data_IF_548984008895
#
_entry.id   IF_548984008895
#
_cell.length_a   1.000
_cell.length_b   1.000
_cell.length_c   1.000
_cell.angle_alpha   90.00
_cell.angle_beta   90.00
_cell.angle_gamma   90.00
#
_symmetry.space_group_name_H-M   'P 1'
#
loop_
_entity.id
_entity.type
_entity.pdbx_description
1 polymer ?
#
# COMPACT_ATOMS: atom_id res chain seq x y z
N UNK A 1 -112.58 42.06 -28.18
CA UNK A 1 -111.79 41.16 -27.05
C UNK A 1 -111.69 40.02 -26.75
N UNK A 2 -112.35 38.93 -27.28
CA UNK A 2 -111.52 37.87 -27.04
C UNK A 2 -110.19 37.66 -27.78
N UNK A 3 -110.11 38.41 -29.21
CA UNK A 3 -108.41 37.45 -29.79
C UNK A 3 -107.51 38.78 -28.81
N UNK A 4 -107.36 39.36 -28.35
CA UNK A 4 -106.16 39.88 -27.51
C UNK A 4 -106.46 39.10 -26.53
N UNK A 5 -107.29 38.75 -26.08
CA UNK A 5 -106.90 37.72 -24.57
C UNK A 5 -106.46 36.19 -25.39
N UNK A 6 -106.67 35.80 -26.33
CA UNK A 6 -105.71 34.35 -26.68
C UNK A 6 -104.59 34.74 -27.01
N UNK A 7 -104.46 35.95 -27.83
CA UNK A 7 -102.45 36.17 -27.85
C UNK A 7 -102.50 36.14 -26.29
N UNK A 8 -102.48 36.94 -25.77
CA UNK A 8 -102.12 37.02 -24.18
C UNK A 8 -101.62 35.91 -23.46
N UNK A 9 -102.57 34.77 -23.56
CA UNK A 9 -102.39 33.21 -23.30
C UNK A 9 -101.67 32.65 -23.88
N UNK A 10 -100.75 32.93 -25.12
CA UNK A 10 -100.28 32.21 -26.71
C UNK A 10 -98.84 32.49 -25.68
N UNK A 11 -98.64 33.87 -25.57
CA UNK A 11 -97.47 34.74 -24.85
C UNK A 11 -96.96 34.28 -23.85
N UNK A 12 -97.96 34.22 -22.96
CA UNK A 12 -97.64 33.49 -21.62
C UNK A 12 -97.37 32.01 -21.72
N UNK A 13 -98.12 31.50 -22.15
CA UNK A 13 -97.19 29.45 -22.30
C UNK A 13 -96.40 29.82 -23.19
N UNK A 14 -95.86 30.62 -24.25
CA UNK A 14 -94.31 30.61 -24.96
C UNK A 14 -93.84 30.90 -23.39
N UNK A 15 -93.61 31.75 -22.80
CA UNK A 15 -93.05 32.15 -21.86
C UNK A 15 -92.86 31.47 -20.65
N UNK A 16 -93.66 30.37 -20.42
CA UNK A 16 -93.34 29.74 -19.34
C UNK A 16 -92.56 28.51 -20.07
N UNK A 17 -92.91 28.13 -21.14
CA UNK A 17 -91.99 27.32 -21.66
C UNK A 17 -90.74 27.53 -22.34
N UNK A 18 -90.48 28.96 -21.92
CA UNK A 18 -88.82 29.24 -22.09
C UNK A 18 -88.38 29.41 -20.96
N UNK A 19 -89.25 29.32 -19.92
CA UNK A 19 -88.79 29.17 -18.65
C UNK A 19 -88.47 28.17 -17.98
N UNK A 20 -89.66 26.82 -18.55
CA UNK A 20 -88.94 25.79 -18.16
C UNK A 20 -87.46 25.39 -18.98
N UNK A 21 -87.70 25.35 -20.23
CA UNK A 21 -86.60 24.97 -21.00
C UNK A 21 -85.56 25.58 -20.19
N UNK A 22 -85.22 26.89 -19.82
CA UNK A 22 -83.77 27.41 -19.47
C UNK A 22 -83.76 26.65 -17.68
N UNK A 23 -84.61 26.51 -17.30
CA UNK A 23 -84.36 25.59 -15.68
C UNK A 23 -83.99 24.34 -16.17
N UNK A 24 -84.35 24.16 -17.05
CA UNK A 24 -83.73 22.27 -17.90
C UNK A 24 -82.17 22.55 -18.00
N UNK A 25 -82.09 23.27 -18.98
CA UNK A 25 -80.98 23.46 -19.47
C UNK A 25 -79.86 24.62 -18.17
N UNK A 26 -80.03 25.10 -17.65
CA UNK A 26 -79.30 25.60 -16.17
C UNK A 26 -78.85 24.16 -15.41
N UNK A 27 -80.12 23.68 -15.07
CA UNK A 27 -79.74 21.83 -14.05
C UNK A 27 -78.70 21.09 -14.98
N UNK A 28 -78.92 21.15 -16.48
CA UNK A 28 -78.02 20.34 -16.83
C UNK A 28 -76.26 20.32 -16.86
N UNK A 29 -76.55 22.33 -17.31
CA UNK A 29 -75.01 22.72 -16.93
C UNK A 29 -74.57 22.57 -15.76
N UNK A 30 -75.58 22.85 -14.55
CA UNK A 30 -75.05 22.40 -13.03
C UNK A 30 -74.24 21.05 -12.66
N UNK A 31 -75.23 20.00 -13.19
CA UNK A 31 -74.51 18.45 -13.33
C UNK A 31 -73.16 18.57 -14.00
N UNK A 32 -73.26 19.07 -15.16
CA UNK A 32 -72.02 19.02 -15.49
C UNK A 32 -70.99 19.97 -15.04
N UNK A 33 -70.99 21.12 -14.74
CA UNK A 33 -69.70 21.80 -13.62
C UNK A 33 -69.80 20.70 -12.80
N UNK A 34 -70.80 20.53 -11.96
CA UNK A 34 -69.97 19.61 -10.77
C UNK A 34 -69.13 18.10 -10.83
N UNK A 35 -69.84 17.32 -11.92
CA UNK A 35 -68.72 16.31 -12.40
C UNK A 35 -67.38 17.11 -12.87
N UNK A 36 -67.03 17.97 -13.32
CA UNK A 36 -66.12 18.31 -14.07
C UNK A 36 -65.03 18.77 -13.00
N UNK A 37 -65.48 19.71 -12.02
CA UNK A 37 -65.56 19.80 -10.07
C UNK A 37 -64.70 18.69 -9.50
N UNK A 38 -65.35 17.51 -9.76
CA UNK A 38 -64.94 16.46 -8.95
C UNK A 38 -64.24 16.15 -9.72
N UNK A 39 -64.36 15.36 -11.00
CA UNK A 39 -62.78 15.36 -11.83
C UNK A 39 -61.42 15.82 -11.50
N UNK A 40 -61.30 17.42 -11.69
CA UNK A 40 -60.50 17.96 -11.48
C UNK A 40 -59.91 18.17 -9.81
N UNK A 41 -60.70 17.92 -8.87
CA UNK A 41 -60.53 17.23 -7.58
C UNK A 41 -59.83 16.15 -7.20
N UNK A 42 -60.07 15.18 -8.05
CA UNK A 42 -59.26 13.69 -8.12
C UNK A 42 -58.26 13.51 -8.40
N UNK A 43 -58.16 14.32 -9.97
CA UNK A 43 -56.83 14.51 -10.53
C UNK A 43 -55.91 15.67 -9.72
N UNK A 44 -56.08 16.30 -8.92
CA UNK A 44 -55.61 17.27 -8.28
C UNK A 44 -54.85 16.36 -7.20
N UNK A 45 -55.67 15.96 -6.87
CA UNK A 45 -55.29 14.88 -5.14
C UNK A 45 -54.06 13.78 -6.03
N UNK A 46 -54.22 12.93 -6.84
CA UNK A 46 -53.72 12.10 -7.83
C UNK A 46 -52.40 13.15 -8.10
N UNK A 47 -51.99 14.05 -8.65
CA UNK A 47 -51.38 14.70 -8.86
C UNK A 47 -50.05 14.84 -7.42
N UNK A 48 -50.68 15.66 -6.55
CA UNK A 48 -50.12 15.76 -4.78
C UNK A 48 -49.46 14.66 -4.35
N UNK A 49 -50.36 13.14 -4.57
CA UNK A 49 -49.44 11.99 -4.51
C UNK A 49 -48.19 12.08 -5.34
N UNK A 50 -48.70 11.78 -6.45
CA UNK A 50 -47.41 11.35 -7.17
C UNK A 50 -46.18 13.03 -7.22
N UNK A 51 -46.79 13.84 -6.51
CA UNK A 51 -45.33 14.77 -6.43
C UNK A 51 -44.76 14.19 -4.95
N UNK A 52 -45.41 14.43 -3.99
CA UNK A 52 -44.83 13.43 -2.76
C UNK A 52 -44.37 11.81 -3.03
N UNK A 53 -44.04 11.66 -3.93
CA UNK A 53 -43.95 9.65 -4.32
C UNK A 53 -42.48 10.42 -5.25
N UNK A 54 -42.37 11.16 -5.85
CA UNK A 54 -41.71 11.86 -6.82
C UNK A 54 -40.33 13.13 -6.19
N UNK A 55 -40.44 13.35 -4.73
CA UNK A 55 -39.58 14.09 -3.97
C UNK A 55 -38.79 13.07 -3.30
N UNK A 56 -39.80 12.10 -2.92
CA UNK A 56 -38.91 10.71 -2.01
C UNK A 56 -37.67 9.87 -3.03
N UNK A 57 -38.21 9.63 -4.06
CA UNK A 57 -37.76 9.07 -4.94
C UNK A 57 -36.32 9.94 -5.33
N UNK A 58 -36.11 11.02 -5.73
CA UNK A 58 -35.58 11.80 -6.19
C UNK A 58 -34.29 12.13 -4.83
N UNK A 59 -34.92 12.44 -3.20
CA UNK A 59 -34.32 12.20 -2.17
C UNK A 59 -32.99 11.11 -2.20
N UNK A 60 -33.73 9.93 -2.49
CA UNK A 60 -33.17 8.23 -2.44
C UNK A 60 -32.21 8.58 -3.60
N UNK A 61 -32.53 9.26 -4.74
CA UNK A 61 -31.22 9.11 -6.23
C UNK A 61 -30.34 10.12 -5.36
N UNK A 62 -30.50 11.40 -4.92
CA UNK A 62 -29.53 12.14 -4.68
C UNK A 62 -28.35 11.35 -3.10
N UNK A 63 -29.25 10.89 -2.70
CA UNK A 63 -28.48 9.94 -1.84
C UNK A 63 -27.49 9.11 -2.22
N UNK A 64 -27.95 8.45 -3.45
CA UNK A 64 -27.11 7.71 -3.53
C UNK A 64 -26.03 7.57 -5.07
N UNK A 65 -26.71 8.73 -5.57
CA UNK A 65 -25.30 9.74 -6.15
C UNK A 65 -24.25 10.04 -5.39
N UNK A 66 -24.64 10.49 -4.32
CA UNK A 66 -23.08 10.91 -3.11
C UNK A 66 -22.57 9.37 -3.08
N UNK A 67 -23.38 8.53 -2.56
CA UNK A 67 -22.68 7.37 -2.06
C UNK A 67 -21.81 6.70 -3.39
N UNK A 68 -22.39 6.81 -4.46
CA UNK A 68 -21.26 6.01 -5.69
C UNK A 68 -20.23 7.23 -5.78
N UNK A 69 -20.49 8.42 -5.86
CA UNK A 69 -18.95 9.62 -5.90
C UNK A 69 -18.38 9.25 -4.45
N UNK A 70 -18.56 8.82 -3.54
CA UNK A 70 -17.61 8.50 -2.45
C UNK A 70 -17.14 7.38 -2.58
N UNK A 71 -17.82 6.31 -2.83
CA UNK A 71 -17.32 4.96 -3.45
C UNK A 71 -16.12 5.59 -4.76
N UNK A 72 -16.27 5.96 -5.48
CA UNK A 72 -15.32 6.25 -6.51
C UNK A 72 -14.23 6.45 -5.91
N UNK A 73 -14.12 7.55 -5.14
CA UNK A 73 -12.86 8.01 -4.22
C UNK A 73 -12.67 7.30 -3.51
N UNK A 74 -13.08 6.42 -3.27
CA UNK A 74 -12.73 5.65 -2.39
C UNK A 74 -11.68 4.45 -3.51
N UNK A 75 -11.64 4.24 -4.15
CA UNK A 75 -11.65 2.67 -5.07
C UNK A 75 -10.28 3.73 -5.47
N UNK A 76 -10.12 5.21 -6.29
CA UNK A 76 -9.13 5.64 -6.61
C UNK A 76 -7.86 5.92 -5.15
N UNK A 77 -8.32 6.06 -4.17
CA UNK A 77 -7.55 6.26 -3.16
C UNK A 77 -6.61 4.52 -2.98
N UNK A 78 -7.39 3.71 -2.83
CA UNK A 78 -7.36 2.14 -2.91
C UNK A 78 -6.08 2.03 -3.72
N UNK A 79 -6.62 2.01 -4.91
CA UNK A 79 -5.68 1.88 -6.22
C UNK A 79 -4.36 2.49 -6.00
N UNK A 80 -4.16 4.10 -5.58
CA UNK A 80 -3.13 4.55 -5.74
C UNK A 80 -1.95 4.26 -4.18
N UNK A 81 -2.72 3.40 -3.64
CA UNK A 81 -1.99 2.59 -2.57
C UNK A 81 -1.50 1.48 -2.72
N UNK A 82 -2.28 0.76 -3.50
CA UNK A 82 -1.89 -0.41 -4.03
C UNK A 82 -0.89 -0.42 -4.83
N UNK A 83 -0.83 0.57 -5.20
CA UNK A 83 0.61 0.77 -7.04
C UNK A 83 1.58 1.43 -6.27
N UNK A 84 1.53 2.12 -4.85
CA UNK A 84 2.60 2.80 -4.39
C UNK A 84 2.79 1.64 -3.41
N UNK A 85 2.66 1.02 -3.02
CA UNK A 85 2.47 -0.65 -2.05
C UNK A 85 3.47 -1.58 -3.02
N UNK A 86 3.11 -1.69 -4.28
CA UNK A 86 3.61 -2.52 -5.15
C UNK A 86 4.91 -2.12 -5.36
N UNK A 87 5.30 -0.37 -5.52
CA UNK A 87 6.87 0.04 -6.20
C UNK A 87 7.70 0.07 -4.70
N UNK A 88 7.37 0.07 -3.41
CA UNK A 88 7.73 -0.63 -2.53
C UNK A 88 8.18 -1.55 -2.37
N UNK A 89 7.49 -2.46 -2.42
CA UNK A 89 7.73 -4.35 -2.45
C UNK A 89 8.70 -4.24 -3.51
N UNK A 90 9.15 -4.15 -4.45
CA UNK A 90 9.52 -3.99 -6.12
C UNK A 90 10.90 -3.67 -5.55
N UNK A 91 11.01 -2.47 -5.16
CA UNK A 91 12.54 -1.67 -4.37
C UNK A 91 12.76 -2.80 -3.36
N UNK A 92 12.45 -2.86 -2.29
CA UNK A 92 12.58 -3.86 -1.42
C UNK A 92 13.32 -5.19 -1.47
N UNK A 93 12.67 -5.71 -2.64
CA UNK A 93 12.72 -6.98 -3.25
C UNK A 93 14.65 -7.03 -4.40
N UNK A 94 14.56 -6.02 -4.44
CA UNK A 94 15.56 -5.53 -5.24
C UNK A 94 16.88 -5.04 -4.37
N UNK A 95 16.70 -4.77 -3.25
CA UNK A 95 17.77 -4.36 -2.45
C UNK A 95 17.87 -6.01 -1.44
N UNK A 96 17.13 -6.44 -1.48
CA UNK A 96 17.21 -8.33 -0.91
C UNK A 96 18.31 -8.79 -1.50
N UNK A 97 18.13 -8.34 -3.23
CA UNK A 97 18.92 -9.46 -4.19
C UNK A 97 20.26 -8.80 -4.04
N UNK A 98 20.23 -7.71 -3.70
CA UNK A 98 21.87 -7.16 -3.56
C UNK A 98 22.52 -7.28 -2.42
N UNK A 99 21.99 -7.43 -1.57
CA UNK A 99 22.33 -8.08 0.36
C UNK A 99 22.18 -9.43 0.06
N UNK A 100 21.71 -10.65 -0.32
CA UNK A 100 22.18 -11.58 -0.85
C UNK A 100 23.31 -11.86 -1.48
N UNK A 101 23.31 -10.95 -2.46
CA UNK A 101 24.88 -11.11 -3.58
C UNK A 101 25.39 -10.86 -3.44
N UNK A 102 25.68 -9.81 -2.07
CA UNK A 102 27.11 -9.12 -1.36
C UNK A 102 27.60 -10.52 0.00
N UNK A 103 26.22 -10.68 0.49
CA UNK A 103 26.75 -12.12 1.45
C UNK A 103 27.00 -13.47 0.98
N UNK A 104 26.77 -13.59 -0.31
CA UNK A 104 27.42 -14.73 -1.41
C UNK A 104 28.38 -14.54 -1.34
N UNK A 105 29.14 -13.61 -1.80
CA UNK A 105 30.22 -12.85 -2.42
C UNK A 105 31.14 -12.99 -1.07
N UNK A 106 30.94 -12.69 -0.01
CA UNK A 106 31.60 -12.50 1.46
C UNK A 106 31.89 -13.97 1.33
N UNK A 107 30.40 -14.95 1.74
CA UNK A 107 31.05 -16.06 2.10
C UNK A 107 31.96 -17.14 1.14
N UNK A 108 31.67 -16.93 -0.18
CA UNK A 108 32.68 -16.95 -1.00
C UNK A 108 33.96 -17.28 -0.70
N UNK A 109 34.79 -15.82 -0.14
CA UNK A 109 35.84 -15.24 -0.10
C UNK A 109 36.24 -15.95 1.36
N UNK A 110 35.78 -15.99 2.83
CA UNK A 110 35.63 -17.11 3.59
C UNK A 110 35.99 -18.44 3.09
N UNK A 111 35.39 -19.03 2.00
CA UNK A 111 35.60 -19.70 1.81
C UNK A 111 36.50 -20.84 1.44
N UNK A 112 37.24 -19.55 0.32
CA UNK A 112 38.83 -19.92 -0.72
C UNK A 112 40.00 -19.51 0.62
N UNK A 113 39.66 -18.76 1.52
CA UNK A 113 40.75 -18.63 2.36
C UNK A 113 40.16 -19.46 3.73
N UNK A 114 39.32 -19.96 3.47
CA UNK A 114 39.31 -21.00 4.46
C UNK A 114 40.28 -22.41 4.43
N UNK A 115 40.43 -22.53 2.63
CA UNK A 115 40.74 -23.90 1.71
C UNK A 115 42.37 -23.53 1.65
N UNK A 116 42.86 -22.04 1.34
CA UNK A 116 43.97 -21.41 1.27
C UNK A 116 44.98 -21.61 2.52
N UNK A 117 44.41 -21.22 3.66
CA UNK A 117 45.05 -21.36 4.98
C UNK A 117 44.82 -22.71 5.77
N UNK A 118 44.10 -23.67 5.15
CA UNK A 118 43.53 -25.04 5.47
C UNK A 118 43.26 -24.71 7.59
N UNK A 119 42.71 -23.62 7.51
CA UNK A 119 41.40 -23.21 9.03
C UNK A 119 40.14 -22.86 8.96
N UNK A 120 39.50 -23.49 9.33
CA UNK A 120 37.93 -22.98 9.32
C UNK A 120 37.84 -21.96 10.15
N UNK A 121 37.69 -20.78 8.93
CA UNK A 121 37.03 -19.48 9.39
C UNK A 121 35.23 -19.72 9.73
N UNK A 122 35.27 -19.36 11.03
CA UNK A 122 33.86 -19.42 10.86
C UNK A 122 33.41 -17.92 10.50
N UNK A 123 32.53 -17.45 9.54
CA UNK A 123 31.95 -16.51 9.03
C UNK A 123 30.96 -15.63 9.70
N UNK A 124 30.22 -16.14 11.10
CA UNK A 124 29.68 -15.52 12.43
C UNK A 124 30.48 -15.05 13.10
N UNK A 125 31.10 -15.24 13.16
CA UNK A 125 32.45 -15.12 14.75
C UNK A 125 34.03 -14.58 14.05
N UNK A 126 34.25 -13.81 13.02
CA UNK A 126 35.57 -13.02 12.27
C UNK A 126 36.00 -13.61 14.15
N UNK A 127 37.74 -14.62 14.24
CA UNK A 127 38.30 -14.19 15.94
C UNK A 127 38.97 -12.68 16.21
N UNK A 128 37.98 -12.50 17.06
CA UNK A 128 38.36 -11.30 17.73
C UNK A 128 40.02 -10.82 18.49
N UNK A 129 40.92 -11.96 17.90
CA UNK A 129 42.18 -11.77 17.70
C UNK A 129 43.02 -12.67 16.65
N UNK A 130 43.81 -12.15 16.05
CA UNK A 130 43.90 -13.36 14.99
C UNK A 130 45.99 -13.74 15.24
N UNK A 131 46.03 -14.89 15.55
CA UNK A 131 47.56 -15.25 15.73
C UNK A 131 47.94 -16.12 15.10
N UNK A 132 49.38 -15.91 14.81
CA UNK A 132 49.71 -16.85 13.68
C UNK A 132 51.24 -17.02 13.46
N UNK A 133 51.75 -17.44 12.68
CA UNK A 133 53.38 -17.25 12.56
C UNK A 133 53.81 -17.15 10.61
N UNK A 134 53.83 -16.30 10.36
CA UNK A 134 54.02 -15.68 8.84
C UNK A 134 55.57 -15.72 8.82
N UNK A 135 56.04 -16.40 7.30
CA UNK A 135 57.17 -16.27 6.96
C UNK A 135 57.84 -15.18 6.15
N UNK A 136 58.98 -14.34 5.73
CA UNK A 136 59.30 -13.50 5.84
C UNK A 136 59.65 -13.84 4.24
N UNK A 137 59.52 -12.08 3.27
CA UNK A 137 59.40 -12.20 1.92
C UNK A 137 60.79 -12.90 1.63
N UNK A 138 61.52 -12.95 2.45
CA UNK A 138 62.89 -13.69 2.30
C UNK A 138 63.25 -14.67 2.40
N UNK A 139 62.11 -15.54 3.05
CA UNK A 139 62.19 -17.39 3.00
C UNK A 139 62.52 -18.13 4.53
N UNK A 140 63.51 -17.05 4.77
CA UNK A 140 64.40 -17.25 5.96
C UNK A 140 64.03 -16.85 7.60
N UNK A 141 62.80 -16.54 7.85
CA UNK A 141 62.49 -15.99 9.19
C UNK A 141 61.14 -16.04 9.20
N UNK A 142 60.62 -17.06 10.30
CA UNK A 142 59.22 -16.86 10.86
C UNK A 142 58.95 -15.59 11.76
N UNK A 143 57.85 -15.39 11.18
CA UNK A 143 57.65 -14.07 11.89
C UNK A 143 56.00 -14.17 12.85
N UNK A 144 55.79 -14.54 14.20
CA UNK A 144 55.37 -14.59 15.43
C UNK A 144 53.94 -13.38 14.81
N UNK A 145 52.96 -13.21 14.70
CA UNK A 145 52.20 -11.84 14.91
C UNK A 145 50.68 -12.52 15.90
N UNK A 146 50.40 -11.42 16.90
CA UNK A 146 48.85 -10.98 17.61
C UNK A 146 48.81 -10.17 17.11
N UNK A 147 47.37 -10.06 16.35
CA UNK A 147 46.67 -8.74 16.13
C UNK A 147 45.39 -8.90 16.47
N UNK A 148 45.14 -7.89 16.63
CA UNK A 148 43.72 -7.79 17.45
C UNK A 148 42.81 -7.61 16.16
N UNK A 149 41.80 -7.78 15.74
CA UNK A 149 40.66 -7.20 14.35
C UNK A 149 40.37 -5.89 14.70
N UNK A 150 40.04 -5.02 16.16
CA UNK A 150 40.14 -3.69 15.74
C UNK A 150 41.27 -3.08 15.77
N UNK A 151 42.87 -3.72 15.58
CA UNK A 151 43.68 -3.14 15.11
C UNK A 151 44.12 -3.18 13.58
N UNK A 152 43.13 -1.82 13.39
CA UNK A 152 43.32 -1.82 11.69
C UNK A 152 45.02 -1.38 11.06
N UNK A 153 45.71 -0.82 11.71
CA UNK A 153 47.13 -0.41 11.81
C UNK A 153 47.87 -2.00 11.69
N UNK A 154 48.21 -2.51 12.99
CA UNK A 154 48.66 -3.92 12.83
C UNK A 154 47.95 -5.00 12.29
N UNK A 155 46.68 -4.60 11.92
CA UNK A 155 46.09 -5.62 10.41
C UNK A 155 46.70 -5.05 9.07
N UNK A 156 46.83 -4.09 8.82
CA UNK A 156 47.70 -3.68 7.53
C UNK A 156 49.14 -3.58 7.36
N UNK A 157 49.93 -3.65 9.07
CA UNK A 157 51.46 -3.97 8.69
C UNK A 157 51.43 -5.55 8.58
N UNK A 158 50.47 -5.91 9.02
CA UNK A 158 50.61 -8.09 9.11
C UNK A 158 50.09 -8.14 7.39
N UNK A 159 48.58 -7.39 7.21
CA UNK A 159 48.85 -7.86 5.53
C UNK A 159 49.85 -7.53 4.25
N UNK A 160 50.49 -6.55 4.85
CA UNK A 160 51.54 -6.11 3.85
C UNK A 160 53.00 -6.74 4.31
N UNK A 161 52.90 -7.88 5.08
CA UNK A 161 53.95 -8.63 5.01
C UNK A 161 53.82 -9.97 4.70
N UNK A 162 52.51 -10.55 4.86
CA UNK A 162 51.28 -11.67 3.84
C UNK A 162 51.71 -11.64 2.40
N UNK A 163 51.39 -10.27 2.19
CA UNK A 163 51.02 -10.12 0.53
C UNK A 163 52.60 -10.65 -0.07
N UNK A 164 53.36 -10.36 0.34
CA UNK A 164 54.90 -11.02 -0.45
C UNK A 164 54.83 -12.10 -1.36
N UNK A 165 54.28 -13.28 -0.96
CA UNK A 165 54.20 -14.29 -1.71
C UNK A 165 52.81 -15.24 -1.82
N UNK A 166 51.61 -14.45 -1.57
CA UNK A 166 50.31 -15.23 -2.20
C UNK A 166 50.09 -15.32 -3.44
N UNK A 167 49.85 -15.90 -3.80
CA UNK A 167 49.12 -15.92 -5.44
C UNK A 167 47.43 -15.24 -4.99
N UNK A 168 46.99 -15.23 -3.54
CA UNK A 168 45.64 -14.91 -3.43
C UNK A 168 45.22 -13.25 -2.83
N UNK A 169 46.14 -12.65 -2.96
CA UNK A 169 46.35 -11.29 -2.78
C UNK A 169 45.11 -10.46 -2.75
N UNK A 170 44.31 -10.62 -3.90
CA UNK A 170 43.16 -9.65 -4.68
C UNK A 170 41.97 -10.07 -3.58
N UNK A 171 41.79 -11.47 -3.37
CA UNK A 171 40.74 -11.95 -2.70
C UNK A 171 41.07 -11.52 -1.21
N UNK A 172 41.69 -11.07 -0.91
CA UNK A 172 42.17 -10.78 0.70
C UNK A 172 41.66 -9.56 0.69
N UNK A 173 42.14 -8.84 0.10
CA UNK A 173 42.05 -6.82 -0.66
C UNK A 173 40.32 -6.86 -0.28
N UNK A 174 39.84 -7.58 -1.19
CA UNK A 174 38.46 -7.57 -1.23
C UNK A 174 37.34 -7.89 0.14
N UNK A 175 37.94 -8.66 0.53
CA UNK A 175 37.52 -8.92 1.88
C UNK A 175 37.63 -7.63 3.19
N UNK A 176 39.09 -7.14 3.29
CA UNK A 176 38.81 -5.59 3.93
C UNK A 176 38.33 -4.87 3.18
N UNK A 177 38.22 -4.48 2.24
CA UNK A 177 37.41 -3.31 1.66
C UNK A 177 35.76 -3.33 2.10
N UNK A 178 35.41 -4.41 2.21
CA UNK A 178 33.79 -5.03 2.47
C UNK A 178 33.41 -4.56 3.90
N UNK A 179 34.72 -4.42 5.05
CA UNK A 179 34.40 -4.47 6.42
C UNK A 179 34.25 -2.54 6.59
N UNK A 180 34.22 -2.18 5.96
CA UNK A 180 34.49 -0.43 6.14
C UNK A 180 33.36 0.26 5.63
N UNK A 181 32.19 0.16 5.80
CA UNK A 181 30.98 0.90 5.54
C UNK A 181 31.38 2.16 6.77
N UNK A 182 31.73 3.46 5.94
CA UNK A 182 31.18 4.84 6.82
C UNK A 182 29.64 4.64 7.39
N UNK A 183 29.84 4.93 8.76
CA UNK A 183 28.75 4.65 9.56
C UNK A 183 29.16 4.82 11.35
N UNK A 184 29.12 6.46 11.25
CA UNK A 184 28.81 7.07 12.70
C UNK A 184 27.75 5.48 13.53
N UNK A 185 28.28 5.53 15.01
CA UNK A 185 27.43 5.34 15.88
C UNK A 185 28.33 4.84 17.15
N UNK A 186 28.26 5.95 18.12
CA UNK A 186 27.96 5.60 19.51
C UNK A 186 28.03 4.29 20.50
N UNK A 187 29.26 5.21 21.56
CA UNK A 187 29.16 4.59 22.88
C UNK A 187 28.42 3.63 23.76
N UNK A 188 28.97 2.65 24.12
CA UNK A 188 28.56 1.78 25.64
C UNK A 188 28.46 0.51 25.21
N UNK A 189 29.50 -0.37 26.17
CA UNK A 189 29.14 -1.21 27.01
C UNK A 189 30.04 -2.05 27.40
N UNK A 190 30.31 -1.56 28.86
CA UNK A 190 31.33 -2.85 29.68
C UNK A 190 30.81 -3.89 29.18
N UNK A 191 31.45 -4.95 29.29
CA UNK A 191 31.76 -6.34 29.29
C UNK A 191 32.96 -6.86 29.77
N UNK A 192 33.92 -7.13 30.74
CA UNK A 192 34.93 -8.28 32.04
C UNK A 192 34.27 -8.86 31.38
N UNK A 193 34.49 -10.45 30.59
CA UNK A 193 34.85 -11.81 31.30
C UNK A 193 35.94 -12.19 29.99
N UNK A 194 37.06 -12.45 30.09
CA UNK A 194 37.83 -13.81 29.77
C UNK A 194 37.26 -14.93 28.96
N UNK A 195 38.10 -14.92 27.72
CA UNK A 195 37.91 -16.88 27.33
C UNK A 195 39.49 -16.67 26.63
N UNK A 196 40.47 -17.66 27.27
CA UNK A 196 41.47 -18.29 26.96
C UNK A 196 41.37 -18.77 25.92
N UNK A 197 40.99 -19.39 24.67
CA UNK A 197 41.21 -20.21 23.84
C UNK A 197 42.61 -21.11 24.06
N UNK A 198 42.80 -22.00 25.07
CA UNK A 198 43.66 -22.96 24.66
C UNK A 198 43.61 -24.30 23.67
N UNK A 199 44.42 -24.10 23.15
CA UNK A 199 44.46 -24.68 21.55
C UNK A 199 45.21 -25.96 21.81
N UNK A 200 44.57 -27.00 21.94
CA UNK A 200 45.21 -28.80 21.99
C UNK A 200 45.67 -28.63 20.61
N UNK A 201 47.28 -29.49 20.58
CA UNK A 201 47.95 -29.68 18.93
C UNK A 201 47.82 -30.94 19.25
N UNK A 202 47.12 -31.86 19.59
CA UNK A 202 46.92 -33.27 19.80
C UNK A 202 45.47 -34.11 18.63
N UNK A 203 44.74 -33.21 18.26
CA UNK A 203 43.83 -33.14 17.24
C UNK A 203 44.02 -34.13 15.86
N UNK A 204 43.65 -35.25 15.70
CA UNK A 204 44.07 -35.56 14.70
C UNK A 204 43.41 -34.95 13.11
N UNK A 205 44.55 -34.93 12.22
CA UNK A 205 43.97 -34.27 10.98
C UNK A 205 43.04 -35.26 10.34
N UNK A 206 42.20 -34.77 10.00
CA UNK A 206 41.10 -34.73 8.94
C UNK A 206 41.69 -35.12 8.06
N UNK A 207 41.91 -36.68 7.69
CA UNK A 207 42.22 -37.32 6.14
C UNK A 207 40.62 -37.05 5.78
N UNK A 208 40.34 -36.63 4.54
CA UNK A 208 39.26 -36.59 2.96
C UNK A 208 38.15 -35.02 3.57
#
# INVERSE_FOLDING_TARGET
>A
MAQQQFDINKRLMTMLSNEMRAGQQMNACVKQTTKVRNNVASVNETIEKQKRAYEKVNAITLKRRKDLEAGEALIEAVQEQVTSAKQRNDAMQERLAEVRKEHNQYRGCVRVLSEATNIYMNASELPTKIKGVTVSCTGDQWLPFDVSTSDLKGLSILWNRIQCNSPYVDKWNQLLQVGNPESERQENLNVTASSIVQIDLTSPQSHR
#
